data_IF_153718686672
#
_entry.id   IF_153718686672
#
_cell.length_a   1.000
_cell.length_b   1.000
_cell.length_c   1.000
_cell.angle_alpha   90.00
_cell.angle_beta   90.00
_cell.angle_gamma   90.00
#
_symmetry.space_group_name_H-M   'P 1'
#
loop_
_entity.id
_entity.type
_entity.pdbx_description
1 polymer ?
#
# COMPACT_ATOMS: atom_id res chain seq x y z
N UNK A 1 -24.10 -24.63 -1.27
CA UNK A 1 -22.75 -25.24 -0.17
C UNK A 1 -21.18 -24.33 -0.44
N UNK A 2 -21.26 -23.45 -0.03
CA UNK A 2 -20.02 -22.20 -0.30
C UNK A 2 -18.62 -23.45 0.03
N UNK A 3 -17.70 -23.34 -0.96
CA UNK A 3 -16.52 -23.93 -0.76
C UNK A 3 -15.49 -22.74 -0.17
N UNK A 4 -14.64 -23.25 1.22
CA UNK A 4 -14.22 -22.20 1.54
C UNK A 4 -12.99 -22.27 1.59
N UNK A 5 -12.14 -21.37 0.78
CA UNK A 5 -10.51 -21.48 1.03
C UNK A 5 -9.73 -21.29 1.99
N UNK A 6 -9.10 -22.45 2.85
CA UNK A 6 -9.08 -22.60 4.07
C UNK A 6 -6.95 -21.87 4.35
N UNK A 7 -6.57 -22.46 3.58
CA UNK A 7 -4.91 -22.59 3.42
C UNK A 7 -4.66 -22.19 2.07
N UNK A 8 -3.36 -21.39 1.83
CA UNK A 8 -2.65 -20.69 0.88
C UNK A 8 -1.68 -21.34 1.33
N UNK A 9 -0.62 -22.38 0.86
CA UNK A 9 0.61 -22.88 0.80
C UNK A 9 1.62 -22.56 -0.38
N UNK A 10 2.47 -21.76 -0.13
CA UNK A 10 3.90 -20.83 -1.21
C UNK A 10 4.79 -22.24 -1.24
N UNK A 11 5.07 -22.63 -2.03
CA UNK A 11 6.12 -23.58 -2.56
C UNK A 11 7.09 -22.49 -3.65
N UNK A 12 8.16 -22.39 -3.42
CA UNK A 12 9.38 -21.64 -4.20
C UNK A 12 8.69 -21.01 -5.40
N UNK A 13 7.86 -21.26 -5.84
CA UNK A 13 7.10 -20.06 -7.15
C UNK A 13 5.91 -19.98 -7.26
N UNK A 14 5.08 -21.21 -7.04
CA UNK A 14 3.92 -21.14 -6.96
C UNK A 14 2.56 -21.67 -5.61
N UNK A 15 1.54 -20.95 -5.72
CA UNK A 15 0.40 -21.24 -5.04
C UNK A 15 0.02 -22.72 -4.61
N UNK A 16 0.13 -23.34 -3.89
CA UNK A 16 -1.19 -24.59 -3.56
C UNK A 16 -2.48 -24.09 -2.67
N UNK A 17 -3.57 -24.45 -3.36
CA UNK A 17 -5.08 -23.67 -2.58
C UNK A 17 -5.83 -25.13 -2.61
N UNK A 18 -5.89 -25.21 -0.99
CA UNK A 18 -6.60 -26.14 -0.46
C UNK A 18 -8.22 -25.95 -0.13
N UNK A 19 -9.23 -26.90 -0.45
CA UNK A 19 -10.48 -26.48 -0.43
C UNK A 19 -11.28 -27.49 0.34
N UNK A 20 -11.88 -27.47 1.59
CA UNK A 20 -12.59 -28.08 2.70
C UNK A 20 -13.43 -29.04 1.85
N UNK A 21 -14.11 -29.97 2.10
CA UNK A 21 -14.32 -30.89 3.08
C UNK A 21 -13.25 -31.93 3.37
N UNK A 22 -12.03 -32.00 2.37
CA UNK A 22 -10.85 -33.25 2.23
C UNK A 22 -9.80 -33.05 2.83
N UNK A 23 -9.68 -32.85 4.46
CA UNK A 23 -7.84 -33.15 4.88
C UNK A 23 -7.41 -33.73 4.38
N UNK A 24 -7.98 -35.31 4.75
CA UNK A 24 -6.92 -36.53 3.95
C UNK A 24 -7.31 -37.45 3.41
N UNK A 25 -8.15 -37.14 2.47
CA UNK A 25 -8.98 -38.10 1.22
C UNK A 25 -8.36 -37.73 -0.36
N UNK A 26 -8.04 -39.07 -0.49
CA UNK A 26 -7.78 -39.47 -2.04
C UNK A 26 -9.04 -39.49 -2.42
N UNK A 27 -9.89 -38.57 -3.08
CA UNK A 27 -10.52 -38.04 -4.21
C UNK A 27 -9.85 -39.18 -5.21
N UNK A 28 -10.81 -40.25 -6.26
CA UNK A 28 -10.29 -41.06 -7.32
C UNK A 28 -10.75 -39.69 -8.44
N UNK A 29 -9.60 -39.37 -8.72
CA UNK A 29 -9.78 -38.18 -9.95
C UNK A 29 -10.52 -38.75 -10.92
N UNK A 30 -11.51 -39.27 -11.05
CA UNK A 30 -11.83 -39.17 -12.71
C UNK A 30 -11.20 -38.22 -13.77
N UNK A 31 -10.50 -38.77 -14.90
CA UNK A 31 -10.07 -37.54 -15.66
C UNK A 31 -11.26 -36.27 -16.00
N UNK A 32 -10.45 -35.60 -16.31
CA UNK A 32 -10.89 -34.14 -16.28
C UNK A 32 -11.19 -32.70 -15.12
N UNK A 33 -10.25 -33.50 -14.10
CA UNK A 33 -9.74 -31.75 -13.72
C UNK A 33 -8.21 -31.54 -14.29
N UNK A 34 -9.39 -30.80 -15.61
CA UNK A 34 -8.09 -29.32 -15.88
C UNK A 34 -7.97 -28.67 -14.83
N UNK A 35 -6.50 -28.64 -14.68
CA UNK A 35 -5.30 -27.84 -13.52
C UNK A 35 -5.68 -26.35 -14.14
N UNK A 36 -6.49 -25.92 -14.14
CA UNK A 36 -7.05 -24.49 -13.58
C UNK A 36 -5.75 -23.47 -13.86
N UNK A 37 -5.74 -22.75 -15.40
CA UNK A 37 -4.98 -22.12 -15.48
C UNK A 37 -3.95 -21.61 -15.09
N UNK A 38 -2.80 -21.55 -15.21
CA UNK A 38 -2.09 -20.98 -14.58
C UNK A 38 -1.94 -19.32 -14.20
N UNK A 39 -2.43 -19.20 -13.28
CA UNK A 39 -2.76 -17.97 -12.24
C UNK A 39 -1.84 -17.62 -11.62
N UNK A 40 -1.27 -16.37 -11.46
CA UNK A 40 -0.55 -15.96 -11.10
C UNK A 40 -0.51 -15.97 -9.48
N UNK A 41 -1.47 -15.89 -9.10
CA UNK A 41 -1.80 -15.84 -7.62
C UNK A 41 -3.56 -16.08 -7.05
N UNK A 42 -3.46 -16.45 -6.05
CA UNK A 42 -4.91 -16.78 -5.57
C UNK A 42 -6.08 -15.33 -6.03
N UNK A 43 -5.16 -14.42 -5.93
CA UNK A 43 -6.43 -12.99 -6.49
C UNK A 43 -6.90 -12.87 -7.86
N UNK A 44 -5.99 -13.76 -8.45
CA UNK A 44 -6.10 -13.91 -10.35
C UNK A 44 -7.14 -14.45 -10.31
N UNK A 45 -6.75 -15.95 -10.25
CA UNK A 45 -7.73 -17.13 -9.71
C UNK A 45 -9.31 -16.90 -9.42
N UNK A 46 -9.75 -16.04 -8.61
CA UNK A 46 -10.87 -15.56 -7.61
C UNK A 46 -11.69 -14.49 -8.26
N UNK A 47 -10.80 -13.26 -8.91
CA UNK A 47 -11.87 -12.08 -9.44
C UNK A 47 -11.17 -11.86 -10.65
N UNK A 48 -12.01 -11.25 -11.51
CA UNK A 48 -11.71 -10.09 -12.45
C UNK A 48 -10.38 -9.22 -12.35
N UNK A 49 -9.35 -9.18 -13.51
CA UNK A 49 -8.28 -8.60 -12.93
C UNK A 49 -8.38 -6.79 -12.33
N UNK A 50 -9.24 -6.02 -12.93
CA UNK A 50 -9.07 -4.99 -12.20
C UNK A 50 -9.88 -4.83 -10.08
N UNK A 51 -10.40 -6.18 -10.14
CA UNK A 51 -10.55 -6.61 -8.70
C UNK A 51 -9.64 -7.00 -7.72
N UNK A 52 -8.62 -8.05 -8.99
CA UNK A 52 -7.64 -8.91 -8.13
C UNK A 52 -6.70 -7.72 -8.11
N UNK A 53 -6.06 -6.57 -8.60
CA UNK A 53 -5.52 -6.14 -8.76
C UNK A 53 -5.60 -4.98 -7.61
N UNK A 54 -6.47 -4.61 -7.31
CA UNK A 54 -7.22 -3.73 -5.85
C UNK A 54 -6.93 -4.78 -4.83
N UNK A 55 -7.47 -6.14 -4.60
CA UNK A 55 -7.79 -6.87 -3.72
C UNK A 55 -6.03 -7.24 -3.08
N UNK A 56 -5.01 -7.42 -4.37
CA UNK A 56 -3.78 -7.74 -3.97
C UNK A 56 -2.87 -6.70 -3.58
N UNK A 57 -3.30 -5.49 -3.82
CA UNK A 57 -2.20 -4.57 -3.36
C UNK A 57 -3.10 -4.26 -2.18
N UNK A 58 -4.06 -4.39 -1.78
CA UNK A 58 -4.44 -3.55 -0.12
C UNK A 58 -4.14 -5.26 0.33
N UNK A 59 -4.13 -6.04 0.24
CA UNK A 59 -3.96 -7.99 1.31
C UNK A 59 -2.50 -7.60 1.41
N UNK A 60 -1.20 -6.91 0.66
CA UNK A 60 0.11 -6.85 0.59
C UNK A 60 0.29 -5.57 1.53
N UNK A 61 -0.19 -4.24 1.25
CA UNK A 61 0.05 -3.39 2.29
C UNK A 61 -0.67 -3.59 3.41
N UNK A 62 -1.50 -4.07 3.72
CA UNK A 62 -2.11 -4.94 5.54
C UNK A 62 -1.22 -6.01 6.02
N UNK A 63 -0.82 -6.72 5.21
CA UNK A 63 0.48 -7.78 5.52
C UNK A 63 1.39 -6.95 6.13
N UNK A 64 2.09 -5.73 5.23
CA UNK A 64 3.02 -4.85 5.79
C UNK A 64 3.28 -4.61 7.37
N UNK A 65 1.86 -3.56 6.92
CA UNK A 65 1.41 -2.60 8.45
C UNK A 65 0.84 -3.58 9.35
N UNK A 66 0.12 -4.87 9.32
CA UNK A 66 0.25 -5.88 10.84
C UNK A 66 1.39 -6.09 10.80
N UNK A 67 2.40 -6.19 10.28
CA UNK A 67 3.94 -6.25 10.83
C UNK A 67 4.34 -5.41 11.82
N UNK A 68 4.34 -4.45 11.22
CA UNK A 68 4.90 -2.62 12.14
C UNK A 68 3.73 -2.59 13.18
N UNK A 69 2.47 -2.76 12.85
CA UNK A 69 1.96 -2.55 14.36
C UNK A 69 2.12 -3.83 15.00
N UNK A 70 2.51 -4.86 14.71
CA UNK A 70 2.37 -6.04 16.29
C UNK A 70 4.06 -5.62 16.94
N UNK A 71 4.76 -4.80 16.42
CA UNK A 71 6.11 -4.86 16.58
C UNK A 71 5.88 -3.92 17.98
N UNK A 72 5.40 -2.71 17.50
CA UNK A 72 4.63 -1.49 18.45
C UNK A 72 4.38 -2.33 19.78
N UNK A 73 5.49 -1.24 20.67
CA UNK A 73 4.93 -1.69 22.41
C UNK A 73 4.03 -0.79 22.74
N UNK A 74 2.89 -1.96 23.68
CA UNK A 74 1.86 -0.98 24.37
C UNK A 74 0.71 -1.77 24.30
N UNK A 75 -0.55 -1.16 24.86
CA UNK A 75 -1.58 -2.19 24.21
C UNK A 75 -2.65 -1.33 23.12
N UNK A 76 -3.30 -2.18 22.73
CA UNK A 76 -4.07 -2.27 21.51
C UNK A 76 -4.75 -0.13 21.44
N UNK A 77 -5.03 0.12 22.74
CA UNK A 77 -5.76 1.15 23.03
C UNK A 77 -4.84 2.58 22.99
N UNK A 78 -3.32 1.60 23.40
CA UNK A 78 -2.87 2.83 23.49
C UNK A 78 -1.89 2.82 22.18
N UNK A 79 -1.84 1.78 21.18
CA UNK A 79 -1.62 2.01 19.43
C UNK A 79 -2.38 2.96 18.54
N UNK A 80 -3.85 2.58 19.00
CA UNK A 80 -5.06 3.24 18.23
C UNK A 80 -5.00 4.88 18.82
N UNK A 81 -4.54 5.23 19.40
CA UNK A 81 -4.66 6.88 20.10
C UNK A 81 -3.46 7.43 19.23
N UNK A 82 -2.40 6.72 19.38
CA UNK A 82 -1.18 6.87 18.79
C UNK A 82 -1.40 7.11 17.27
N UNK A 83 -2.08 6.54 16.51
CA UNK A 83 -2.05 6.13 15.21
C UNK A 83 -3.56 7.52 14.77
N UNK A 84 -3.61 7.93 16.08
CA UNK A 84 -5.21 8.54 15.40
C UNK A 84 -6.61 7.56 14.92
N UNK A 85 -6.38 6.83 15.73
CA UNK A 85 -7.91 5.53 15.15
C UNK A 85 -8.72 5.30 16.24
N UNK A 86 -9.90 4.84 16.11
CA UNK A 86 -10.37 3.93 17.44
C UNK A 86 -9.98 2.48 17.53
N UNK A 87 -10.26 2.29 18.82
CA UNK A 87 -9.49 0.84 18.87
C UNK A 87 -10.11 -0.33 18.02
N UNK A 88 -11.57 -0.38 18.15
CA UNK A 88 -12.13 -0.86 17.07
C UNK A 88 -11.48 -1.13 15.56
N UNK A 89 -11.49 -0.49 15.31
CA UNK A 89 -10.76 -0.14 14.05
C UNK A 89 -9.20 -0.44 13.97
N UNK A 90 -8.34 -0.72 15.04
CA UNK A 90 -7.24 -1.22 15.18
C UNK A 90 -7.25 -2.58 14.88
N UNK A 91 -8.10 -3.05 15.52
CA UNK A 91 -8.65 -5.13 15.43
C UNK A 91 -9.25 -5.14 14.49
N UNK A 92 -9.46 -4.80 13.64
CA UNK A 92 -10.20 -4.67 12.13
C UNK A 92 -8.67 -5.11 11.53
N UNK A 93 -7.71 -4.10 11.37
CA UNK A 93 -6.57 -4.18 11.19
C UNK A 93 -5.63 -5.42 11.43
N UNK A 94 -5.71 -5.53 12.80
CA UNK A 94 -4.88 -6.37 13.26
C UNK A 94 -4.98 -8.30 12.81
N UNK A 95 -6.62 -7.94 12.92
CA UNK A 95 -7.31 -9.40 12.32
C UNK A 95 -7.03 -9.60 10.47
N UNK A 96 -6.63 -8.41 9.68
CA UNK A 96 -6.44 -8.68 8.63
C UNK A 96 -7.89 -8.15 7.40
N UNK A 97 -8.30 -7.60 8.32
CA UNK A 97 -9.83 -7.13 7.32
C UNK A 97 -9.72 -6.03 6.75
N UNK A 98 -8.88 -6.04 5.44
CA UNK A 98 -8.86 -5.29 4.24
C UNK A 98 -9.74 -5.20 3.47
N UNK A 99 -10.91 -5.56 3.72
CA UNK A 99 -12.04 -4.44 2.69
C UNK A 99 -12.43 -3.37 3.82
N UNK A 100 -12.56 -3.38 5.17
CA UNK A 100 -12.73 -2.26 6.21
C UNK A 100 -12.01 -1.40 6.19
N UNK A 101 -11.33 -0.99 5.48
CA UNK A 101 -10.64 0.52 4.84
C UNK A 101 -9.71 0.60 3.84
N UNK A 102 -10.01 1.86 3.23
CA UNK A 102 -10.10 2.45 2.02
C UNK A 102 -8.44 2.49 1.82
N UNK A 103 -7.92 2.31 0.37
CA UNK A 103 -6.42 2.05 0.16
C UNK A 103 -5.66 3.26 0.20
N UNK A 104 -6.30 4.26 0.43
CA UNK A 104 -5.83 6.06 0.84
C UNK A 104 -5.51 5.58 2.89
N UNK A 105 -6.74 5.17 2.89
CA UNK A 105 -6.56 4.67 4.72
C UNK A 105 -5.24 3.92 5.22
N UNK A 106 -4.70 2.71 4.32
CA UNK A 106 -3.73 1.78 4.78
C UNK A 106 -2.25 2.88 4.38
N UNK A 107 -2.52 3.91 3.29
CA UNK A 107 -1.02 4.30 3.25
C UNK A 107 -0.97 5.53 3.86
N UNK A 108 -1.50 6.19 4.97
CA UNK A 108 -1.96 7.26 6.18
C UNK A 108 -1.21 6.15 7.11
N UNK A 109 -1.80 5.53 7.40
CA UNK A 109 -1.84 4.61 8.70
C UNK A 109 -0.35 3.85 8.64
N UNK A 110 -0.15 3.56 7.82
CA UNK A 110 1.14 2.93 6.75
C UNK A 110 2.36 4.11 7.27
N UNK A 111 2.30 5.24 6.84
CA UNK A 111 3.04 6.36 6.98
C UNK A 111 3.29 7.04 8.29
N UNK A 112 1.74 6.67 9.73
CA UNK A 112 2.40 6.83 10.26
C UNK A 112 3.36 5.85 11.33
N UNK A 113 3.26 5.06 11.36
CA UNK A 113 4.28 3.30 11.74
C UNK A 113 5.51 3.75 11.20
N UNK A 114 6.18 4.66 10.07
CA UNK A 114 7.14 5.18 9.39
C UNK A 114 7.33 3.96 8.38
N UNK A 115 6.45 3.61 7.45
CA UNK A 115 6.20 2.67 6.25
C UNK A 115 6.22 4.10 4.94
N UNK A 116 6.87 3.74 4.07
CA UNK A 116 6.85 4.34 3.01
C UNK A 116 6.57 3.69 2.03
N UNK A 117 5.11 4.02 1.61
CA UNK A 117 3.99 3.30 0.25
C UNK A 117 4.48 3.75 -0.79
N UNK A 118 4.33 3.56 -1.91
CA UNK A 118 4.60 3.42 -3.53
C UNK A 118 3.92 2.81 -3.85
N UNK A 119 3.30 3.08 -5.58
CA UNK A 119 2.17 2.77 -5.92
C UNK A 119 2.60 3.63 -7.52
N UNK A 120 3.51 2.20 -8.52
CA UNK A 120 4.08 2.18 -9.93
C UNK A 120 3.04 1.45 -10.55
N UNK A 121 2.42 1.91 -11.45
CA UNK A 121 1.67 1.70 -12.50
C UNK A 121 2.62 1.31 -13.61
N UNK A 122 2.68 0.04 -13.76
CA UNK A 122 3.37 -0.67 -14.66
C UNK A 122 2.42 -1.32 -16.01
N UNK A 123 2.81 -1.34 -17.11
CA UNK A 123 3.13 -2.19 -18.59
C UNK A 123 3.68 -3.53 -18.51
N UNK A 124 2.50 -4.46 -18.52
CA UNK A 124 2.91 -6.04 -18.97
C UNK A 124 4.11 -5.83 -19.84
N UNK A 125 5.30 -6.06 -19.63
CA UNK A 125 6.55 -6.57 -20.20
C UNK A 125 7.67 -5.12 -20.01
N UNK A 126 7.36 -4.35 -18.72
CA UNK A 126 8.16 -3.20 -18.74
C UNK A 126 8.78 -3.85 -17.48
N UNK A 127 10.12 -3.71 -17.37
CA UNK A 127 11.14 -3.97 -16.55
C UNK A 127 11.06 -3.28 -15.07
N UNK A 128 10.58 -3.72 -14.41
CA UNK A 128 9.94 -3.27 -12.62
C UNK A 128 11.07 -1.93 -11.86
N UNK A 129 12.24 -2.44 -12.14
CA UNK A 129 13.22 -1.57 -11.71
C UNK A 129 13.31 -0.43 -12.39
N UNK A 130 13.30 -0.12 -13.62
CA UNK A 130 13.33 0.91 -14.87
C UNK A 130 12.24 2.12 -14.55
N UNK A 131 10.99 0.98 -14.52
CA UNK A 131 9.64 2.13 -14.76
C UNK A 131 9.71 2.59 -13.06
N UNK A 132 10.11 2.11 -11.80
CA UNK A 132 10.05 3.31 -10.67
C UNK A 132 11.15 4.27 -10.62
N UNK A 133 12.05 4.48 -11.29
CA UNK A 133 12.68 5.79 -11.24
C UNK A 133 12.87 6.53 -12.26
N UNK A 134 11.82 5.82 -13.64
CA UNK A 134 11.40 6.71 -14.42
C UNK A 134 9.90 7.69 -14.31
N UNK A 135 9.10 6.70 -13.45
CA UNK A 135 7.97 7.08 -12.77
C UNK A 135 7.98 8.20 -12.01
N UNK A 136 9.25 8.22 -10.96
CA UNK A 136 9.79 8.86 -10.11
C UNK A 136 10.29 9.76 -11.11
N UNK A 137 10.78 10.21 -11.80
CA UNK A 137 11.86 11.04 -12.31
C UNK A 137 10.65 11.67 -13.39
N UNK A 138 9.44 10.98 -13.98
CA UNK A 138 8.72 11.65 -14.60
C UNK A 138 7.59 12.33 -14.28
N UNK A 139 7.05 11.56 -12.67
CA UNK A 139 6.09 12.66 -11.59
C UNK A 139 7.05 14.41 -11.10
N UNK A 140 8.53 14.16 -11.30
CA UNK A 140 8.82 14.96 -10.83
C UNK A 140 9.34 16.15 -11.61
N UNK A 141 8.97 15.24 -13.21
CA UNK A 141 8.92 16.17 -14.20
C UNK A 141 7.31 17.23 -14.46
N UNK A 142 6.43 16.10 -14.15
CA UNK A 142 4.97 16.30 -15.00
C UNK A 142 4.25 16.00 -13.23
N UNK A 143 4.44 16.75 -12.19
CA UNK A 143 3.90 17.43 -10.95
C UNK A 143 3.26 18.90 -11.59
N UNK A 144 2.07 18.29 -12.83
CA UNK A 144 1.30 19.29 -12.61
C UNK A 144 0.35 18.97 -11.52
N UNK A 145 0.57 19.81 -10.49
CA UNK A 145 0.24 19.64 -8.96
C UNK A 145 -1.22 20.09 -8.82
N UNK A 146 -2.18 19.04 -9.90
CA UNK A 146 -3.57 19.23 -9.31
C UNK A 146 -3.65 18.81 -8.15
N UNK A 147 -3.79 19.09 -6.87
CA UNK A 147 -3.90 18.79 -5.65
C UNK A 147 -3.23 19.53 -4.69
N UNK A 148 -2.04 20.10 -4.60
CA UNK A 148 -1.18 21.13 -4.05
C UNK A 148 -1.80 22.27 -3.68
N UNK A 149 -2.23 23.02 -2.30
CA UNK A 149 -2.90 23.91 -2.76
C UNK A 149 -1.67 24.99 -3.15
N UNK A 150 -2.30 26.03 -3.77
CA UNK A 150 -1.83 27.45 -4.58
C UNK A 150 -0.38 27.95 -3.09
N UNK A 151 0.80 28.21 -3.42
CA UNK A 151 1.90 28.44 -2.71
C UNK A 151 1.70 29.62 -1.72
N UNK A 152 1.80 29.44 -0.38
CA UNK A 152 1.58 30.46 0.31
C UNK A 152 2.07 31.78 0.39
N UNK A 153 1.43 32.52 0.55
CA UNK A 153 1.82 34.10 0.50
C UNK A 153 3.79 34.31 0.92
N UNK A 154 3.62 33.19 1.80
CA UNK A 154 5.34 33.21 2.31
C UNK A 154 6.18 32.46 1.57
N UNK A 155 5.55 31.57 1.05
CA UNK A 155 6.42 30.78 0.18
C UNK A 155 6.86 31.79 -1.12
N UNK A 156 6.14 32.40 -1.50
CA UNK A 156 5.78 32.78 -2.86
C UNK A 156 6.93 34.46 -3.08
N UNK A 157 6.70 34.81 -1.59
CA UNK A 157 7.55 35.93 -1.19
C UNK A 157 8.87 35.41 -1.12
N UNK A 158 9.58 33.97 0.00
CA UNK A 158 10.89 32.95 -0.46
C UNK A 158 11.25 32.99 -2.16
N UNK A 159 10.48 32.56 -2.75
CA UNK A 159 10.69 32.22 -3.69
C UNK A 159 10.68 33.29 -5.04
N UNK A 160 10.15 34.81 -4.39
CA UNK A 160 10.84 35.88 -5.48
C UNK A 160 12.38 36.33 -4.59
N UNK A 161 12.53 35.96 -3.82
CA UNK A 161 13.90 37.26 -3.00
C UNK A 161 15.01 35.53 -3.60
N UNK A 162 14.56 34.15 -3.96
CA UNK A 162 15.32 33.10 -4.46
C UNK A 162 15.81 33.57 -5.80
N UNK A 163 14.65 33.62 -6.78
CA UNK A 163 14.99 34.37 -8.12
C UNK A 163 15.56 35.87 -8.05
N UNK A 164 15.04 36.94 -7.60
CA UNK A 164 16.66 37.93 -7.50
C UNK A 164 17.85 37.47 -6.87
N UNK A 165 18.42 36.18 -6.46
CA UNK A 165 19.32 35.80 -5.70
C UNK A 165 19.67 36.29 -4.75
N UNK A 166 19.15 37.20 -3.81
CA UNK A 166 18.96 37.19 -3.01
C UNK A 166 19.26 36.41 -1.18
N UNK A 167 18.73 35.46 -1.72
CA UNK A 167 19.07 34.35 -0.80
C UNK A 167 18.93 32.87 -1.56
N UNK A 168 19.58 32.02 -1.08
CA UNK A 168 19.81 30.50 -1.51
C UNK A 168 18.59 29.60 -1.42
N UNK A 169 17.93 28.89 -2.42
CA UNK A 169 17.04 27.75 -2.86
C UNK A 169 16.98 27.13 -0.89
N UNK A 170 18.27 26.85 -0.65
CA UNK A 170 18.59 25.74 0.89
C UNK A 170 17.56 26.92 2.21
N UNK A 171 18.03 28.32 1.78
CA UNK A 171 18.12 28.90 3.25
C UNK A 171 16.26 29.05 3.16
N UNK A 172 16.06 29.23 1.30
CA UNK A 172 14.40 29.70 1.92
C UNK A 172 13.37 28.36 1.97
N UNK A 173 13.93 27.23 1.71
CA UNK A 173 13.47 25.82 2.05
C UNK A 173 13.72 25.92 3.49
N UNK A 174 14.80 25.88 4.89
CA UNK A 174 14.72 26.21 6.09
C UNK A 174 13.61 27.30 7.01
N UNK A 175 13.79 28.40 6.22
CA UNK A 175 12.48 29.50 6.47
C UNK A 175 11.43 28.86 6.14
N UNK A 176 10.99 28.45 5.49
CA UNK A 176 9.64 27.65 5.38
C UNK A 176 9.10 26.89 6.08
N UNK A 177 10.14 25.84 6.09
CA UNK A 177 10.30 24.43 7.55
C UNK A 177 9.66 25.26 8.90
N UNK A 178 10.30 26.33 9.38
CA UNK A 178 10.48 27.22 10.32
C UNK A 178 9.17 27.60 10.84
N UNK A 179 8.50 28.70 9.60
CA UNK A 179 7.38 29.20 9.69
C UNK A 179 6.10 27.88 10.10
N UNK A 180 6.18 26.83 9.34
CA UNK A 180 5.20 26.01 9.66
C UNK A 180 5.59 25.05 10.52
N UNK A 181 6.43 25.00 11.50
CA UNK A 181 6.78 24.62 12.84
C UNK A 181 5.83 25.57 14.16
N UNK A 182 6.06 26.77 13.18
CA UNK A 182 5.52 27.63 14.55
C UNK A 182 3.63 28.08 14.53
N UNK A 183 3.41 27.99 13.45
CA UNK A 183 1.99 27.53 12.77
C UNK A 183 1.00 26.59 13.97
#
# INVERSE_FOLDING_TARGET
MALQITTLRRHSDNYEVIIWPFPNGRLAVTEEAEVSPDFEDAFAALYPPDVAQLRRTRALAMRDLRAELRALAGTQQQIADKLGIKQPRLNKILRGDAAAISLDNLVQLAARVGLHAELVFTKRGDSSASSFESALAQADRHCDMEGLPAAGEHARKLGQKVAEGSISPDEAVRALVEHHKQS
#
